data_IF_124961353992
#
_entry.id   IF_124961353992
#
_cell.length_a   1.000
_cell.length_b   1.000
_cell.length_c   1.000
_cell.angle_alpha   90.00
_cell.angle_beta   90.00
_cell.angle_gamma   90.00
#
_symmetry.space_group_name_H-M   'P 1'
#
loop_
_entity.id
_entity.type
_entity.pdbx_description
1 polymer ?
#
# COMPACT_ATOMS: atom_id res chain seq x y z
N UNK A 1 3.10 28.87 10.72
CA UNK A 1 2.29 27.53 9.71
C UNK A 1 1.93 26.66 10.71
N UNK A 2 0.16 26.87 10.81
CA UNK A 2 0.06 24.99 11.11
C UNK A 2 -0.04 24.55 10.19
N UNK A 3 1.10 23.11 10.40
CA UNK A 3 1.47 22.37 9.92
C UNK A 3 -0.20 21.60 10.47
N UNK A 4 -1.29 21.09 9.51
CA UNK A 4 -2.30 20.54 9.50
C UNK A 4 -2.06 18.88 10.62
N UNK A 5 -1.53 18.69 11.68
CA UNK A 5 -1.84 17.57 12.35
C UNK A 5 -2.51 16.36 11.15
N UNK A 6 -1.98 15.25 10.97
CA UNK A 6 -2.47 13.89 10.10
C UNK A 6 -4.13 14.07 11.09
N UNK A 7 -5.47 13.90 10.14
CA UNK A 7 -6.61 13.63 10.74
C UNK A 7 -6.40 12.63 11.66
N UNK A 8 -7.14 12.23 12.92
CA UNK A 8 -7.25 11.40 13.83
C UNK A 8 -7.95 10.24 13.64
N UNK A 9 -8.78 10.98 12.37
CA UNK A 9 -9.73 9.83 11.95
C UNK A 9 -9.74 8.95 11.14
N UNK A 10 -9.16 7.44 11.56
CA UNK A 10 -9.61 6.62 10.48
C UNK A 10 -10.43 6.72 9.04
N UNK A 11 -10.07 6.28 8.19
CA UNK A 11 -10.77 6.49 7.07
C UNK A 11 -10.48 5.64 6.22
N UNK A 12 -11.92 5.16 5.59
CA UNK A 12 -11.65 4.23 4.68
C UNK A 12 -12.15 4.66 2.92
N UNK A 13 -11.32 3.84 1.99
CA UNK A 13 -10.77 4.70 0.69
C UNK A 13 -11.50 3.46 -0.22
N UNK A 14 -12.86 3.89 -1.40
CA UNK A 14 -13.42 3.16 -1.85
C UNK A 14 -13.63 3.25 -2.98
N UNK A 15 -12.60 2.78 -3.83
CA UNK A 15 -12.72 2.36 -5.00
C UNK A 15 -13.72 1.81 -6.53
N UNK A 16 -13.09 1.23 -7.50
CA UNK A 16 -13.97 0.44 -8.01
C UNK A 16 -14.09 -0.97 -7.66
N UNK A 17 -13.08 -1.79 -7.26
CA UNK A 17 -13.00 -2.98 -6.90
C UNK A 17 -12.43 -2.99 -5.49
N UNK A 18 -11.98 -1.94 -5.00
CA UNK A 18 -11.21 -2.64 -3.71
C UNK A 18 -11.41 -1.36 -2.84
N UNK A 19 -11.41 -1.89 -1.27
CA UNK A 19 -11.62 -1.20 -0.05
C UNK A 19 -10.78 -1.11 1.01
N UNK A 20 -9.77 0.24 0.82
CA UNK A 20 -8.92 0.88 1.01
C UNK A 20 -9.06 0.98 3.19
N UNK A 21 -8.97 0.13 4.13
CA UNK A 21 -9.28 1.36 5.48
C UNK A 21 -8.27 0.78 6.22
N UNK A 22 -8.04 1.06 7.42
CA UNK A 22 -6.90 0.70 8.80
C UNK A 22 -7.08 -0.54 8.76
N UNK A 23 -5.88 -0.90 9.31
CA UNK A 23 -5.63 -2.18 9.79
C UNK A 23 -6.37 -2.35 11.08
N UNK A 24 -6.65 -3.99 11.07
CA UNK A 24 -7.25 -4.42 12.55
C UNK A 24 -6.77 -5.85 13.00
N UNK A 25 -7.27 -5.88 13.81
CA UNK A 25 -6.91 -7.08 14.17
C UNK A 25 -7.41 -8.35 13.98
N UNK A 26 -8.67 -8.39 13.48
CA UNK A 26 -9.02 -9.50 12.51
C UNK A 26 -8.03 -9.94 11.08
N UNK A 27 -7.01 -9.29 10.41
CA UNK A 27 -5.98 -9.15 9.62
C UNK A 27 -4.63 -9.72 10.10
N UNK A 28 -4.78 -9.76 11.47
CA UNK A 28 -2.80 -10.66 11.57
C UNK A 28 -3.03 -12.17 10.99
N UNK A 29 -4.41 -12.69 10.97
CA UNK A 29 -4.21 -13.86 10.55
C UNK A 29 -3.63 -14.50 9.12
N UNK A 30 -4.40 -13.40 8.41
CA UNK A 30 -4.00 -13.37 6.70
C UNK A 30 -2.60 -12.84 6.61
N UNK A 31 -2.38 -12.01 7.32
CA UNK A 31 -1.07 -11.24 7.57
C UNK A 31 -0.07 -11.95 7.91
N UNK A 32 -0.32 -13.41 8.80
CA UNK A 32 0.94 -14.17 8.95
C UNK A 32 0.81 -15.03 7.84
N UNK A 33 -0.09 -15.85 7.19
CA UNK A 33 -0.04 -16.63 6.20
C UNK A 33 0.83 -16.08 5.11
N UNK A 34 0.46 -15.13 4.87
CA UNK A 34 1.45 -13.81 3.66
C UNK A 34 2.85 -13.73 4.10
N UNK A 35 3.15 -13.42 5.45
CA UNK A 35 4.90 -13.29 5.54
C UNK A 35 5.13 -14.60 5.41
N UNK A 36 4.86 -15.36 5.92
CA UNK A 36 5.28 -16.83 5.89
C UNK A 36 5.23 -17.75 4.18
N UNK A 37 4.75 -17.23 3.64
CA UNK A 37 4.35 -17.40 2.30
C UNK A 37 5.77 -17.27 1.32
N UNK A 38 6.34 -18.73 0.74
CA UNK A 38 7.84 -18.41 -0.04
C UNK A 38 7.59 -17.51 -0.74
N UNK A 39 6.38 -17.88 -1.80
CA UNK A 39 6.23 -17.13 -3.15
C UNK A 39 6.31 -15.48 -3.25
N UNK A 40 5.20 -15.06 -1.61
CA UNK A 40 4.99 -14.06 -1.48
C UNK A 40 5.99 -13.11 -1.12
N UNK A 41 7.10 -13.96 -0.05
CA UNK A 41 8.36 -12.82 0.19
C UNK A 41 9.26 -13.12 -0.54
N UNK A 42 9.29 -14.21 -1.77
CA UNK A 42 10.13 -13.95 -3.03
C UNK A 42 10.29 -12.90 -4.16
N UNK A 43 8.76 -12.29 -4.19
CA UNK A 43 8.04 -11.29 -5.02
C UNK A 43 8.20 -10.38 -4.30
N UNK A 44 8.13 -10.00 -2.79
CA UNK A 44 8.51 -8.91 -1.85
C UNK A 44 10.57 -8.63 -1.58
N UNK A 45 10.84 -9.45 -2.30
CA UNK A 45 12.13 -9.65 -2.22
C UNK A 45 12.65 -9.71 -0.68
N UNK A 46 11.94 -9.95 0.29
CA UNK A 46 12.44 -10.91 1.68
C UNK A 46 12.36 -12.23 1.77
N UNK A 47 12.68 -12.36 3.19
CA UNK A 47 12.81 -13.88 3.63
C UNK A 47 11.16 -14.54 4.33
N UNK A 48 10.93 -15.09 3.91
CA UNK A 48 9.26 -15.79 4.86
C UNK A 48 9.70 -15.64 6.48
N UNK A 49 9.16 -15.21 7.49
CA UNK A 49 9.23 -14.67 8.63
C UNK A 49 9.43 -15.87 9.87
N UNK A 50 10.20 -16.18 10.30
CA UNK A 50 10.81 -17.05 11.16
C UNK A 50 10.26 -16.80 12.77
N UNK A 51 8.73 -16.69 12.92
CA UNK A 51 8.16 -16.62 14.41
C UNK A 51 6.85 -17.41 14.44
N UNK A 52 6.43 -17.96 15.87
CA UNK A 52 5.30 -18.23 15.74
C UNK A 52 4.30 -17.68 15.65
N UNK A 53 2.93 -18.14 15.57
CA UNK A 53 1.63 -17.14 15.55
C UNK A 53 1.39 -15.83 16.33
N UNK A 54 1.66 -16.85 17.43
CA UNK A 54 1.43 -16.17 19.12
C UNK A 54 2.60 -14.72 18.95
N UNK A 55 4.17 -14.75 18.61
CA UNK A 55 5.09 -13.69 18.89
C UNK A 55 4.27 -12.84 17.90
N UNK A 56 4.35 -13.60 16.31
CA UNK A 56 3.71 -12.85 15.50
C UNK A 56 2.48 -11.73 15.29
N UNK A 57 1.37 -12.17 16.57
CA UNK A 57 0.33 -11.93 16.77
C UNK A 57 0.44 -10.39 17.86
N UNK A 58 1.47 -10.90 18.75
CA UNK A 58 1.91 -9.59 19.64
C UNK A 58 2.70 -8.55 19.23
N UNK A 59 3.49 -8.63 18.06
CA UNK A 59 4.25 -7.54 17.52
C UNK A 59 3.08 -7.03 17.14
N UNK A 60 2.15 -7.98 16.06
CA UNK A 60 1.65 -6.95 15.45
C UNK A 60 0.12 -6.04 16.15
N UNK A 61 -0.31 -6.45 17.10
CA UNK A 61 -1.61 -5.93 18.25
C UNK A 61 -0.42 -4.27 18.38
N UNK A 62 0.91 -5.03 18.94
CA UNK A 62 1.27 -3.56 19.48
C UNK A 62 1.91 -2.36 18.66
N UNK A 63 2.15 -3.09 16.99
CA UNK A 63 1.81 -1.94 15.89
C UNK A 63 0.46 -1.16 15.37
N UNK A 64 -0.86 -2.14 15.97
CA UNK A 64 -2.14 -1.40 15.59
C UNK A 64 -2.11 -0.16 16.66
N UNK A 65 -1.48 0.13 17.75
CA UNK A 65 -1.51 0.99 18.32
C UNK A 65 -1.07 1.96 18.11
N UNK A 66 0.01 2.09 17.16
CA UNK A 66 1.34 3.03 16.86
C UNK A 66 0.74 3.82 15.99
N UNK A 67 0.82 5.25 15.67
CA UNK A 67 0.42 6.18 14.97
C UNK A 67 2.15 6.56 14.07
N UNK A 68 2.39 6.60 12.91
CA UNK A 68 3.59 7.38 12.34
C UNK A 68 3.44 8.23 11.70
N UNK A 69 4.24 9.40 11.62
CA UNK A 69 4.01 10.33 11.06
C UNK A 69 4.88 10.41 9.18
N UNK A 70 5.50 9.00 9.75
CA UNK A 70 6.11 8.86 8.30
C UNK A 70 5.75 7.88 7.54
N UNK A 71 4.81 7.08 8.12
CA UNK A 71 4.11 6.09 7.04
C UNK A 71 2.88 5.64 7.50
N UNK A 72 2.35 5.21 6.78
CA UNK A 72 0.52 4.84 7.44
C UNK A 72 0.58 3.23 6.45
N UNK A 73 -0.42 2.52 7.43
CA UNK A 73 -0.53 1.09 6.79
C UNK A 73 -2.33 0.53 6.68
N UNK A 74 -2.41 0.49 5.43
CA UNK A 74 -3.84 -0.15 5.15
C UNK A 74 -3.97 -1.58 5.29
N UNK A 75 -5.48 -2.43 5.39
CA UNK A 75 -5.47 -3.37 4.83
C UNK A 75 -6.62 -3.42 3.52
N UNK A 76 -6.28 -4.00 2.60
CA UNK A 76 -7.14 -4.15 0.93
C UNK A 76 -7.99 -5.25 1.24
N UNK A 77 -9.50 -4.93 1.25
CA UNK A 77 -10.64 -5.49 1.36
C UNK A 77 -11.37 -5.54 -0.26
N UNK A 78 -11.79 -6.52 -0.65
CA UNK A 78 -13.00 -6.71 -2.14
C UNK A 78 -14.38 -6.05 -1.38
N UNK A 79 -15.17 -5.82 -2.09
CA UNK A 79 -16.53 -5.24 -2.18
C UNK A 79 -16.96 -5.93 -0.97
N UNK A 80 -17.25 -7.58 -1.06
CA UNK A 80 -17.73 -8.65 0.24
C UNK A 80 -16.88 -8.38 1.34
N UNK A 81 -15.79 -7.54 1.72
CA UNK A 81 -15.25 -7.55 2.93
C UNK A 81 -14.66 -8.79 3.33
N UNK A 82 -14.15 -9.13 2.26
CA UNK A 82 -13.23 -10.11 2.28
C UNK A 82 -11.10 -9.51 2.65
N UNK A 83 -10.41 -9.51 3.43
CA UNK A 83 -9.05 -9.08 3.37
C UNK A 83 -8.09 -9.84 2.40
N UNK A 84 -7.88 -9.26 1.56
CA UNK A 84 -7.06 -9.75 0.26
C UNK A 84 -5.68 -9.26 0.11
N UNK A 85 -5.20 -8.11 0.92
CA UNK A 85 -3.86 -7.80 0.82
C UNK A 85 -3.79 -6.71 1.60
N UNK A 86 -2.37 -5.84 1.26
CA UNK A 86 -1.87 -4.64 2.37
C UNK A 86 -1.41 -3.63 1.34
N UNK A 87 -1.61 -2.60 1.35
CA UNK A 87 -0.92 -1.44 1.08
C UNK A 87 -0.23 -0.31 1.57
N UNK A 88 0.79 0.58 2.12
CA UNK A 88 1.42 1.64 2.65
C UNK A 88 2.02 2.27 1.89
N UNK A 89 2.14 3.45 2.27
CA UNK A 89 3.45 4.73 2.18
C UNK A 89 4.31 5.06 3.03
N UNK A 90 5.45 4.60 3.27
CA UNK A 90 6.49 5.17 4.39
C UNK A 90 7.53 5.65 3.54
N UNK A 91 8.63 5.76 4.90
CA UNK A 91 9.63 7.13 3.86
C UNK A 91 9.34 8.20 3.69
N UNK A 92 8.52 8.62 4.56
CA UNK A 92 7.64 10.18 4.07
C UNK A 92 8.79 11.21 4.38
N UNK A 93 9.45 11.78 3.43
CA UNK A 93 10.18 12.84 3.34
C UNK A 93 9.55 14.53 3.13
N UNK A 94 9.72 14.59 3.92
CA UNK A 94 8.37 16.38 4.07
C UNK A 94 9.63 17.14 3.64
N UNK A 95 10.64 17.42 3.31
CA UNK A 95 11.28 18.16 2.79
C UNK A 95 10.94 18.13 0.75
N UNK A 96 11.23 17.18 0.24
CA UNK A 96 11.00 16.56 -0.84
C UNK A 96 9.31 16.36 -1.28
N UNK A 97 8.85 16.36 -0.32
CA UNK A 97 7.02 16.04 -0.29
C UNK A 97 7.16 14.84 -0.95
N UNK A 98 7.94 13.45 -0.63
CA UNK A 98 7.81 12.21 -1.11
C UNK A 98 7.91 11.30 -0.57
N UNK A 99 7.82 10.14 -0.76
CA UNK A 99 7.37 8.66 -0.34
C UNK A 99 7.69 7.74 -1.06
N UNK A 100 8.13 6.26 -0.37
CA UNK A 100 7.75 5.15 -1.02
C UNK A 100 6.83 4.68 -0.95
N UNK A 101 5.97 3.73 -1.88
CA UNK A 101 4.76 3.15 -2.11
C UNK A 101 4.97 2.07 -1.61
N UNK A 102 4.09 0.69 -1.24
CA UNK A 102 4.76 -0.64 -1.04
C UNK A 102 2.69 -0.96 -0.75
N UNK A 103 2.72 -2.22 -1.99
CA UNK A 103 1.70 -2.90 -2.26
C UNK A 103 1.80 -4.60 -2.24
N UNK A 104 0.71 -5.39 -1.85
CA UNK A 104 0.98 -6.77 -1.53
C UNK A 104 -0.07 -7.39 -1.61
N UNK A 105 -0.91 -8.30 -2.53
CA UNK A 105 -2.10 -8.47 -2.83
C UNK A 105 -1.86 -10.18 -2.32
N UNK A 106 -2.11 -10.43 -1.17
CA UNK A 106 -1.66 -11.61 -0.35
C UNK A 106 -2.60 -12.95 -0.39
N UNK A 107 -4.10 -12.74 -0.85
CA UNK A 107 -4.72 -13.63 -1.61
C UNK A 107 -4.47 -14.09 -2.66
N UNK A 108 -3.50 -14.95 -3.53
CA UNK A 108 -3.44 -15.05 -4.96
C UNK A 108 -4.74 -15.78 -6.14
N UNK A 109 -6.02 -16.06 -5.29
CA UNK A 109 -7.31 -15.81 -6.04
C UNK A 109 -7.17 -14.24 -6.54
N UNK A 110 -7.10 -13.61 -6.25
CA UNK A 110 -7.12 -11.83 -6.57
C UNK A 110 -6.18 -11.83 -7.73
N UNK A 111 -5.48 -12.17 -8.03
CA UNK A 111 -3.95 -11.58 -8.74
C UNK A 111 -4.66 -12.10 -10.03
N UNK A 112 -3.90 -11.02 -11.08
CA UNK A 112 -4.26 -10.73 -12.55
C UNK A 112 -6.02 -10.44 -12.39
N UNK A 113 -7.01 -10.31 -11.70
CA UNK A 113 -8.05 -9.41 -11.72
C UNK A 113 -8.36 -8.47 -11.66
N UNK A 114 -6.96 -6.93 -11.60
CA UNK A 114 -7.01 -5.90 -11.44
C UNK A 114 -7.36 -5.41 -9.78
N UNK A 115 -7.03 -6.19 -9.13
CA UNK A 115 -7.26 -5.73 -7.69
C UNK A 115 -5.85 -4.63 -7.34
N UNK A 116 -4.50 -5.44 -7.59
CA UNK A 116 -3.54 -4.54 -7.09
C UNK A 116 -3.50 -2.88 -7.81
N UNK A 117 -4.15 -2.81 -8.93
CA UNK A 117 -4.12 -1.69 -9.91
C UNK A 117 -5.34 -0.91 -9.39
N UNK A 118 -6.45 -1.36 -9.26
CA UNK A 118 -7.53 -0.56 -8.19
C UNK A 118 -6.95 0.06 -7.03
N UNK A 119 -6.28 -0.92 -6.22
CA UNK A 119 -6.00 -0.50 -4.69
C UNK A 119 -4.60 0.54 -4.70
N UNK A 120 -4.00 0.00 -5.86
CA UNK A 120 -2.85 1.65 -6.01
C UNK A 120 -3.25 2.75 -6.40
N UNK A 121 -4.44 2.61 -7.25
CA UNK A 121 -5.21 4.25 -8.02
C UNK A 121 -5.90 4.73 -6.84
N UNK A 122 -6.58 3.62 -5.66
CA UNK A 122 -7.19 4.16 -4.41
C UNK A 122 -6.15 4.88 -3.42
N UNK A 123 -5.00 4.38 -3.18
CA UNK A 123 -4.18 4.86 -2.20
C UNK A 123 -3.21 6.18 -3.02
N UNK A 124 -3.13 6.23 -4.13
CA UNK A 124 -2.53 7.44 -4.90
C UNK A 124 -3.19 8.48 -4.84
N UNK A 125 -4.62 8.53 -5.22
CA UNK A 125 -5.60 9.36 -4.95
C UNK A 125 -5.65 9.91 -3.42
N UNK A 126 -5.48 9.20 -2.41
CA UNK A 126 -5.49 9.64 -0.95
C UNK A 126 -4.42 10.52 -1.03
N UNK A 127 -2.96 9.84 -0.98
CA UNK A 127 -2.07 10.48 -0.96
C UNK A 127 -1.73 11.50 -1.62
N UNK A 128 -2.53 11.73 -2.53
CA UNK A 128 -2.03 13.32 -3.57
C UNK A 128 -3.11 14.13 -2.72
N UNK A 129 -4.35 13.87 -1.90
CA UNK A 129 -5.72 14.86 -2.75
C UNK A 129 -5.59 15.57 -0.19
N UNK A 130 -5.44 13.68 0.40
CA UNK A 130 -5.15 14.43 1.35
C UNK A 130 -3.74 14.61 2.44
N UNK A 131 -2.24 14.50 1.46
CA UNK A 131 -1.65 15.06 2.25
C UNK A 131 -1.27 15.83 1.34
N UNK A 132 0.80 15.84 1.97
CA UNK A 132 1.42 17.31 1.44
C UNK A 132 2.24 16.30 0.05
N UNK A 133 2.16 15.07 0.07
CA UNK A 133 2.98 14.51 -0.69
C UNK A 133 2.83 14.74 -2.27
N UNK A 134 4.03 15.04 -3.05
CA UNK A 134 3.80 15.14 -4.65
C UNK A 134 5.15 14.97 -5.43
N UNK A 135 5.55 13.65 -4.94
CA UNK A 135 6.30 12.76 -5.66
C UNK A 135 6.14 11.05 -4.41
N UNK A 136 5.47 10.42 -5.34
CA UNK A 136 5.59 8.55 -5.14
C UNK A 136 6.54 7.81 -5.80
N UNK A 137 7.69 7.13 -5.34
CA UNK A 137 8.15 6.34 -5.91
C UNK A 137 7.89 4.99 -5.35
N UNK A 138 8.15 3.87 -6.02
CA UNK A 138 8.57 2.20 -5.42
C UNK A 138 9.44 1.90 -6.35
N UNK A 139 9.58 0.68 -5.48
CA UNK A 139 10.69 -0.70 -5.98
C UNK A 139 9.92 -1.56 -6.49
N UNK A 140 10.37 -2.08 -7.73
CA UNK A 140 9.73 -3.44 -7.95
C UNK A 140 10.72 -4.44 -8.42
N UNK A 141 11.22 -5.75 -8.39
CA UNK A 141 11.69 -7.04 -8.67
C UNK A 141 11.75 -6.99 -10.47
N UNK A 142 12.94 -6.65 -11.05
CA UNK A 142 12.95 -7.04 -12.69
C UNK A 142 12.05 -8.23 -13.20
N UNK A 143 11.90 -8.94 -12.33
CA UNK A 143 11.26 -10.37 -12.54
C UNK A 143 9.82 -10.03 -11.95
N UNK A 144 9.37 -9.46 -11.63
CA UNK A 144 8.24 -9.35 -11.24
C UNK A 144 7.08 -8.56 -11.93
N UNK A 145 7.35 -9.18 -13.31
CA UNK A 145 6.34 -8.81 -13.90
C UNK A 145 4.76 -8.09 -14.51
N UNK A 146 3.92 -8.45 -13.17
CA UNK A 146 2.75 -8.84 -13.16
C UNK A 146 2.64 -7.68 -12.25
N UNK A 147 3.29 -6.83 -11.17
CA UNK A 147 3.25 -5.77 -10.24
C UNK A 147 4.00 -4.36 -11.51
N UNK A 148 4.77 -4.60 -12.28
CA UNK A 148 5.50 -3.41 -13.35
C UNK A 148 4.56 -3.08 -14.12
N UNK A 149 3.38 -4.41 -14.67
CA UNK A 149 2.30 -3.95 -15.64
C UNK A 149 1.34 -3.16 -14.53
N UNK A 150 1.22 -3.22 -13.69
CA UNK A 150 -0.18 -3.21 -12.15
C UNK A 150 0.43 -1.23 -12.49
N UNK A 151 1.44 -1.32 -11.61
CA UNK A 151 2.00 0.30 -11.31
C UNK A 151 1.97 1.13 -12.80
N UNK A 152 2.50 0.02 -13.77
CA UNK A 152 2.25 1.15 -15.31
C UNK A 152 0.72 1.75 -15.40
N UNK A 153 0.02 0.99 -15.40
CA UNK A 153 -1.49 1.33 -15.43
C UNK A 153 -1.80 2.28 -14.07
N UNK A 154 -1.39 1.98 -13.30
CA UNK A 154 -1.82 2.97 -11.98
C UNK A 154 -1.07 4.37 -12.04
N UNK A 155 -0.11 4.67 -13.53
CA UNK A 155 0.17 5.96 -13.59
C UNK A 155 1.62 6.01 -13.17
N UNK A 156 2.69 4.98 -12.42
CA UNK A 156 3.82 5.55 -12.36
C UNK A 156 4.84 4.67 -13.82
N UNK A 157 5.55 5.62 -14.09
CA UNK A 157 6.35 5.88 -15.08
C UNK A 157 7.92 5.74 -14.79
N UNK A 158 9.04 5.78 -15.95
CA UNK A 158 10.30 5.98 -15.98
C UNK A 158 11.11 4.99 -14.94
N UNK A 159 10.74 3.52 -15.39
CA UNK A 159 11.35 2.61 -14.56
C UNK A 159 12.90 3.11 -14.97
N UNK A 160 13.65 2.78 -13.62
CA UNK A 160 15.00 3.15 -13.64
C UNK A 160 15.64 1.90 -13.10
N UNK A 161 16.77 1.14 -13.20
CA UNK A 161 17.65 0.22 -12.72
C UNK A 161 17.73 0.04 -11.67
N UNK A 162 17.75 -0.26 -10.71
CA UNK A 162 18.29 0.08 -8.85
C UNK A 162 19.14 -1.08 -8.41
N UNK A 163 20.18 -1.46 -7.68
CA UNK A 163 20.76 -2.84 -7.47
C UNK A 163 20.55 -2.64 -5.93
N UNK A 164 19.95 -3.85 -5.48
CA UNK A 164 20.13 -3.41 -3.47
C UNK A 164 20.56 -4.70 -3.20
N UNK A 165 22.19 -4.81 -2.92
CA UNK A 165 22.41 -6.22 -2.40
C UNK A 165 22.54 -7.14 -3.29
N UNK A 166 21.69 -8.28 -3.18
CA UNK A 166 21.89 -9.28 -4.36
C UNK A 166 20.17 -8.98 -5.58
N UNK A 167 19.41 -8.21 -5.19
CA UNK A 167 18.53 -8.13 -5.68
C UNK A 167 18.25 -6.79 -6.93
N UNK A 168 18.07 -6.84 -7.96
CA UNK A 168 17.26 -6.02 -9.02
C UNK A 168 16.26 -5.63 -9.17
N UNK A 169 16.38 -4.60 -9.13
CA UNK A 169 15.01 -3.63 -9.16
C UNK A 169 14.97 -2.73 -10.21
N UNK A 170 13.19 -2.79 -10.71
CA UNK A 170 12.85 -1.22 -11.29
C UNK A 170 12.41 0.03 -10.07
N UNK A 171 12.93 1.06 -9.77
CA UNK A 171 12.12 2.42 -9.40
C UNK A 171 11.30 2.77 -10.14
N UNK A 172 10.57 2.85 -9.99
CA UNK A 172 9.27 3.66 -10.83
C UNK A 172 8.77 4.71 -9.90
N UNK A 173 7.88 6.08 -11.23
CA UNK A 173 7.72 7.35 -10.00
C UNK A 173 6.74 7.64 -10.79
N UNK A 174 5.81 8.70 -9.69
CA UNK A 174 4.88 9.54 -10.39
C UNK A 174 4.79 10.58 -9.41
N UNK A 175 4.19 11.53 -10.24
CA UNK A 175 3.48 12.87 -9.61
C UNK A 175 2.48 13.34 -9.27
N UNK A 176 2.37 14.23 -8.54
CA UNK A 176 1.00 14.73 -7.90
C UNK A 176 0.17 15.20 -9.27
N UNK A 177 0.84 16.17 -10.27
CA UNK A 177 0.31 16.87 -11.17
C UNK A 177 0.06 15.93 -12.51
N UNK A 178 0.83 15.21 -12.75
CA UNK A 178 0.38 14.08 -13.90
C UNK A 178 -0.80 12.95 -13.63
N UNK A 179 -0.04 12.71 -12.44
CA UNK A 179 -0.94 11.93 -11.91
C UNK A 179 -2.94 12.22 -11.91
N UNK A 180 -3.29 13.60 -11.16
CA UNK A 180 -4.14 13.90 -10.96
C UNK A 180 -4.98 14.26 -12.58
N UNK A 181 -4.03 14.94 -13.35
CA UNK A 181 -4.73 14.95 -15.08
C UNK A 181 -5.04 13.86 -15.30
N UNK A 182 -4.13 12.64 -15.37
CA UNK A 182 -3.95 11.45 -16.03
C UNK A 182 -5.78 10.55 -15.43
N UNK A 183 -5.52 10.71 -14.20
CA UNK A 183 -7.30 9.85 -13.16
C UNK A 183 -8.42 10.95 -12.99
N UNK A 184 -8.58 12.31 -13.52
CA UNK A 184 -9.39 13.21 -13.57
C UNK A 184 -10.87 12.66 -13.10
N UNK A 185 -11.12 12.00 -14.09
CA UNK A 185 -12.50 11.27 -13.73
C UNK A 185 -12.55 9.87 -13.04
N UNK A 186 -12.03 9.28 -11.93
CA UNK A 186 -11.95 8.55 -11.19
C UNK A 186 -12.83 8.64 -10.00
N UNK A 187 -13.61 7.56 -9.83
CA UNK A 187 -14.99 7.62 -8.70
C UNK A 187 -14.36 6.89 -7.55
N UNK A 188 -13.61 7.81 -6.67
CA UNK A 188 -13.21 7.04 -5.27
C UNK A 188 -13.83 8.25 -4.29
N UNK A 189 -14.06 7.48 -3.31
CA UNK A 189 -14.68 8.43 -1.92
C UNK A 189 -13.80 7.73 -0.82
N UNK A 190 -13.19 9.00 -0.09
CA UNK A 190 -12.79 8.82 1.17
C UNK A 190 -13.71 9.30 2.70
N UNK A 191 -13.95 8.36 2.86
CA UNK A 191 -14.98 8.27 4.41
C UNK A 191 -14.64 8.19 5.26
N UNK A 192 -15.15 8.26 6.47
CA UNK A 192 -14.51 8.48 8.04
C UNK A 192 -14.97 7.23 8.12
N UNK A 193 -14.15 6.04 9.35
CA UNK A 193 -14.31 4.77 9.45
C UNK A 193 -15.36 5.12 10.79
N UNK A 194 -16.85 4.44 11.25
CA UNK A 194 -17.12 4.76 12.22
C UNK A 194 -16.99 3.78 13.03
N UNK A 195 -16.61 4.43 13.95
CA UNK A 195 -16.40 3.61 15.61
C UNK A 195 -17.41 2.98 15.67
N UNK A 196 -17.45 1.82 15.29
CA UNK A 196 -18.18 0.42 15.94
C UNK A 196 -17.92 0.17 17.74
N UNK A 197 -18.17 0.83 18.53
CA UNK A 197 -18.04 0.13 19.58
C UNK A 197 -18.15 -1.13 20.07
#
# INVERSE_FOLDING_TARGET
PNIRSKPDSKISILGNKTIIRPKKRKDIENDFQWRTDTELSDLDATVPINLSYEQFERISVNELSKSSQWSEKFSIENHEKKHIGNCMYYDVNRWEKSCEFGIMIGDKSFWNGGYGTDATINLLYYIYTETEIENVFLHTLQTNIRAQKAFSKSGFSSPKEVKKGRYEFFKMTTNKEDWLKKFSEVDIKIIPEEEKD
#
